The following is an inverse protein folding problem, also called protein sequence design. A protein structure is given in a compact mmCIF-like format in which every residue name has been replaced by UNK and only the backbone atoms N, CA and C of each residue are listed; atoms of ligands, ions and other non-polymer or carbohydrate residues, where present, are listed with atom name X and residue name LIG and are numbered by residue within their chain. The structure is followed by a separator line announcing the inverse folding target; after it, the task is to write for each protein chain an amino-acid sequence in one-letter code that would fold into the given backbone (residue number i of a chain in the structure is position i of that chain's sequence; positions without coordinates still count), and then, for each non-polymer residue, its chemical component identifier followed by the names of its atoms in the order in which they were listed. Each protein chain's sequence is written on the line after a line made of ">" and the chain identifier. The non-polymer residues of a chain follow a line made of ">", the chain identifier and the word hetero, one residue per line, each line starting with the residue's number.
data_IF_606482918170
#
_entry.id   IF_606482918170
#
_cell.length_a   1.000
_cell.length_b   1.000
_cell.length_c   1.000
_cell.angle_alpha   90.00
_cell.angle_beta   90.00
_cell.angle_gamma   90.00
#
_symmetry.space_group_name_H-M   'P 1'
#
loop_
_entity.id
_entity.type
_entity.pdbx_description
1 polymer ?
#
# COMPACT_ATOMS: atom_id res chain seq x y z
N UNK A 1 13.66 5.63 -51.80
CA UNK A 1 14.30 4.84 -51.82
C UNK A 1 15.10 4.43 -53.25
N UNK A 2 13.55 3.49 -54.18
CA UNK A 2 13.77 3.44 -55.33
C UNK A 2 14.67 4.51 -56.06
N UNK A 3 13.85 5.66 -56.13
CA UNK A 3 14.92 7.12 -56.29
C UNK A 3 16.21 7.24 -56.19
N UNK A 4 16.52 7.13 -55.23
CA UNK A 4 18.05 7.32 -54.59
C UNK A 4 18.56 5.75 -55.47
N UNK A 5 18.21 4.67 -55.24
CA UNK A 5 18.95 3.85 -55.40
C UNK A 5 19.26 3.54 -56.86
N UNK A 6 18.75 4.22 -57.87
CA UNK A 6 18.92 4.99 -59.19
C UNK A 6 19.64 5.68 -59.21
N UNK A 7 19.65 6.94 -58.19
CA UNK A 7 20.83 8.07 -58.45
C UNK A 7 22.18 7.59 -58.11
N UNK A 8 22.26 6.55 -57.11
CA UNK A 8 23.15 5.96 -56.86
C UNK A 8 23.96 4.97 -57.87
N UNK A 9 23.03 4.50 -58.46
CA UNK A 9 23.56 3.63 -59.71
C UNK A 9 24.20 3.92 -60.72
N UNK A 10 23.27 5.48 -61.06
CA UNK A 10 23.96 6.13 -62.42
C UNK A 10 25.39 6.91 -61.79
N UNK A 11 25.83 7.33 -60.37
CA UNK A 11 26.67 7.95 -60.14
C UNK A 11 26.62 9.21 -59.64
N UNK A 12 25.30 9.76 -59.26
CA UNK A 12 24.96 10.78 -59.05
C UNK A 12 24.57 11.37 -57.47
N UNK A 13 25.94 11.63 -57.30
CA UNK A 13 26.47 11.45 -55.40
C UNK A 13 25.37 12.54 -55.57
N UNK A 14 25.21 13.42 -55.53
CA UNK A 14 24.85 15.30 -55.29
C UNK A 14 23.28 14.85 -55.01
N UNK A 15 22.41 14.21 -56.18
CA UNK A 15 21.04 13.76 -56.26
C UNK A 15 20.86 12.54 -54.91
N UNK A 16 21.81 11.43 -55.33
CA UNK A 16 21.48 10.89 -53.95
C UNK A 16 21.45 11.06 -52.61
N UNK A 17 22.38 11.95 -52.15
CA UNK A 17 22.78 12.43 -51.05
C UNK A 17 21.22 13.15 -50.51
N UNK A 18 20.88 14.07 -51.29
CA UNK A 18 19.20 14.48 -51.26
C UNK A 18 18.40 13.85 -51.15
N UNK A 19 18.14 13.06 -52.25
CA UNK A 19 17.05 11.88 -51.97
C UNK A 19 17.20 11.20 -50.22
N UNK A 20 18.19 11.16 -50.30
CA UNK A 20 18.67 9.75 -48.57
C UNK A 20 18.46 10.83 -47.31
N UNK A 21 18.79 12.11 -47.75
CA UNK A 21 18.20 13.06 -46.28
C UNK A 21 16.60 12.85 -46.29
N UNK A 22 16.02 13.78 -47.70
CA UNK A 22 14.65 13.43 -47.67
C UNK A 22 13.99 12.55 -47.06
N UNK A 23 14.23 11.07 -47.46
CA UNK A 23 13.58 10.08 -46.54
C UNK A 23 14.20 9.84 -45.23
N UNK A 24 15.73 10.28 -44.19
CA UNK A 24 15.44 10.31 -43.27
C UNK A 24 14.84 11.49 -42.49
N UNK A 25 14.25 12.75 -42.95
CA UNK A 25 13.40 13.33 -42.89
C UNK A 25 12.26 13.09 -42.31
N UNK A 26 11.76 12.14 -43.60
CA UNK A 26 10.15 11.59 -43.40
C UNK A 26 9.81 10.37 -42.84
N UNK A 27 10.71 9.82 -41.85
CA UNK A 27 11.16 8.98 -40.87
C UNK A 27 10.99 9.66 -39.71
N UNK A 28 11.77 11.03 -39.45
CA UNK A 28 11.46 11.66 -38.29
C UNK A 28 10.38 12.70 -37.94
N UNK A 29 10.02 13.58 -38.84
CA UNK A 29 8.50 13.86 -38.66
C UNK A 29 7.61 12.58 -38.62
N UNK A 30 7.32 11.83 -39.00
CA UNK A 30 6.23 10.62 -38.69
C UNK A 30 6.39 10.36 -37.22
N UNK A 31 7.96 10.23 -37.04
CA UNK A 31 8.27 10.38 -35.66
C UNK A 31 7.76 10.99 -34.45
N UNK A 32 7.81 12.22 -34.68
CA UNK A 32 7.62 13.16 -33.90
C UNK A 32 5.89 13.06 -33.72
N UNK A 33 5.18 12.93 -35.32
CA UNK A 33 3.66 12.59 -34.91
C UNK A 33 3.40 11.66 -33.91
N UNK A 34 4.50 10.38 -33.64
CA UNK A 34 3.83 9.78 -33.01
C UNK A 34 4.24 9.82 -31.47
N UNK A 35 5.26 10.55 -31.04
CA UNK A 35 5.96 11.41 -30.11
C UNK A 35 4.62 11.66 -29.55
N UNK A 36 4.00 13.30 -29.69
CA UNK A 36 3.15 13.55 -29.64
C UNK A 36 1.47 12.50 -29.05
N UNK A 37 1.77 11.28 -29.78
CA UNK A 37 0.55 10.55 -29.59
C UNK A 37 0.92 9.62 -28.43
N UNK A 38 2.16 9.93 -27.54
CA UNK A 38 2.55 9.10 -27.00
C UNK A 38 2.90 7.68 -27.49
N UNK A 39 3.67 7.09 -28.38
CA UNK A 39 3.53 5.85 -29.10
C UNK A 39 4.88 5.94 -28.92
N UNK A 40 5.50 6.14 -28.20
CA UNK A 40 6.98 5.82 -28.12
C UNK A 40 8.14 4.65 -28.59
N UNK A 41 7.22 3.39 -28.14
CA UNK A 41 7.99 2.46 -29.13
C UNK A 41 7.85 2.40 -31.11
N UNK A 42 6.66 3.11 -31.27
CA UNK A 42 6.89 3.30 -32.73
C UNK A 42 7.50 3.78 -33.29
N UNK A 43 7.53 5.27 -32.50
CA UNK A 43 8.34 6.35 -33.08
C UNK A 43 9.35 6.01 -32.75
N UNK A 44 10.26 5.06 -31.72
CA UNK A 44 11.73 4.47 -31.81
C UNK A 44 11.71 3.39 -33.12
N UNK A 45 10.75 2.75 -33.62
CA UNK A 45 11.20 2.35 -34.93
C UNK A 45 11.22 3.09 -36.10
N UNK A 46 11.00 4.03 -36.16
CA UNK A 46 11.00 5.23 -36.89
C UNK A 46 12.57 5.94 -36.94
N UNK A 47 13.11 6.23 -35.33
CA UNK A 47 14.43 6.45 -35.49
C UNK A 47 15.16 5.31 -35.96
N UNK A 48 15.33 4.24 -35.80
CA UNK A 48 16.13 3.01 -35.93
C UNK A 48 16.17 3.25 -37.75
N UNK A 49 14.74 3.17 -38.40
CA UNK A 49 14.77 3.29 -39.78
C UNK A 49 16.29 4.83 -40.28
N UNK A 50 15.71 6.15 -39.66
CA UNK A 50 16.55 6.91 -40.15
C UNK A 50 17.66 6.61 -39.80
N UNK A 51 18.48 6.04 -38.72
CA UNK A 51 19.65 5.89 -38.32
C UNK A 51 20.63 4.96 -39.67
N UNK A 52 19.37 3.87 -40.05
CA UNK A 52 19.59 2.83 -41.10
C UNK A 52 19.94 3.38 -42.04
N UNK A 53 19.43 4.81 -42.85
CA UNK A 53 19.70 5.38 -43.89
C UNK A 53 20.61 6.26 -43.91
N UNK A 54 21.17 6.77 -42.52
CA UNK A 54 22.59 7.31 -42.06
C UNK A 54 23.77 6.50 -43.12
N UNK A 55 23.45 5.33 -42.23
CA UNK A 55 24.70 4.18 -42.12
C UNK A 55 24.62 3.57 -43.94
N UNK A 56 23.62 3.81 -44.46
CA UNK A 56 23.36 3.68 -45.67
C UNK A 56 24.24 4.72 -46.99
N UNK A 57 23.95 5.95 -45.91
CA UNK A 57 24.63 7.19 -46.46
C UNK A 57 26.27 7.06 -45.93
N UNK A 58 26.57 6.79 -45.18
CA UNK A 58 27.84 6.88 -44.80
C UNK A 58 28.81 5.40 -45.42
N UNK A 59 28.36 4.70 -45.24
CA UNK A 59 28.95 3.37 -46.03
C UNK A 59 29.06 3.99 -47.92
N UNK A 60 28.24 4.75 -48.82
CA UNK A 60 28.39 4.80 -50.17
C UNK A 60 29.32 6.21 -49.75
N UNK A 61 29.36 7.07 -49.18
CA UNK A 61 30.57 8.26 -48.99
C UNK A 61 31.69 7.65 -48.67
N UNK A 62 32.81 6.51 -48.05
CA UNK A 62 33.22 5.39 -47.74
C UNK A 62 34.05 4.96 -49.00
N UNK A 63 32.75 4.21 -49.72
CA UNK A 63 33.28 3.76 -51.05
C UNK A 63 33.98 4.91 -52.18
N UNK A 64 33.30 5.97 -51.97
CA UNK A 64 33.80 7.38 -53.13
C UNK A 64 35.14 7.52 -52.25
N UNK A 65 35.27 8.03 -50.85
CA UNK A 65 36.52 8.42 -50.91
C UNK A 65 37.56 7.40 -51.04
N UNK A 66 37.64 6.17 -51.22
CA UNK A 66 38.19 4.95 -51.38
C UNK A 66 38.49 5.06 -53.22
N UNK A 67 37.45 5.52 -53.92
CA UNK A 67 37.67 5.29 -55.25
C UNK A 67 39.09 6.99 -55.15
N UNK A 68 38.26 7.62 -55.12
CA UNK A 68 39.09 9.29 -55.23
C UNK A 68 40.75 8.94 -54.09
N UNK A 69 40.80 7.96 -53.74
CA UNK A 69 41.83 7.99 -53.11
C UNK A 69 42.79 6.75 -53.69
N UNK A 70 42.18 5.86 -54.41
CA UNK A 70 42.63 4.91 -55.21
C UNK A 70 43.14 5.67 -56.69
N UNK A 71 42.25 6.32 -57.41
CA UNK A 71 42.49 6.53 -58.62
C UNK A 71 43.62 8.43 -58.48
N UNK A 72 44.07 8.23 -57.60
CA UNK A 72 45.32 9.64 -57.46
C UNK A 72 44.74 10.57 -57.80
N UNK A 73 43.16 11.01 -56.96
CA UNK A 73 42.53 12.42 -57.80
C UNK A 73 43.48 13.55 -56.91
N UNK A 74 43.61 14.60 -57.55
CA UNK A 74 44.41 15.56 -56.57
C UNK A 74 43.38 16.50 -56.01
N UNK A 75 42.12 16.01 -56.12
CA UNK A 75 40.95 17.02 -55.60
C UNK A 75 40.66 16.79 -54.08
N UNK A 76 41.68 17.82 -53.29
CA UNK A 76 41.26 17.64 -51.61
C UNK A 76 39.93 18.17 -51.55
N UNK A 77 39.23 19.11 -52.01
CA UNK A 77 38.54 20.29 -51.64
C UNK A 77 37.13 19.08 -51.93
N UNK A 78 37.33 18.42 -52.61
CA UNK A 78 35.76 17.12 -52.45
C UNK A 78 36.28 16.45 -51.50
N UNK A 79 37.57 15.71 -51.44
CA UNK A 79 37.76 14.57 -50.33
C UNK A 79 37.11 15.20 -48.81
N UNK A 80 37.54 16.32 -48.92
CA UNK A 80 37.69 17.27 -47.74
C UNK A 80 36.07 17.17 -47.16
N UNK A 81 35.04 17.72 -48.11
CA UNK A 81 33.89 18.10 -48.29
C UNK A 81 32.82 16.58 -47.77
N UNK A 82 33.19 15.43 -48.69
CA UNK A 82 32.85 14.07 -48.57
C UNK A 82 33.01 13.70 -47.35
N UNK A 83 34.38 13.81 -46.58
CA UNK A 83 34.81 13.57 -45.28
C UNK A 83 34.08 14.16 -44.17
N UNK A 84 33.52 15.69 -44.78
CA UNK A 84 32.58 16.52 -43.38
C UNK A 84 31.63 15.64 -43.61
N UNK A 85 30.55 15.77 -44.83
CA UNK A 85 29.75 14.80 -44.84
C UNK A 85 29.32 13.30 -44.23
N UNK A 86 29.98 12.53 -44.64
CA UNK A 86 30.54 11.23 -43.74
C UNK A 86 30.50 11.34 -42.21
N UNK A 87 30.97 12.48 -41.52
CA UNK A 87 31.20 12.59 -40.28
C UNK A 87 29.65 13.60 -40.06
N UNK A 88 28.99 14.28 -40.45
CA UNK A 88 27.24 14.62 -40.31
C UNK A 88 26.64 13.46 -40.16
N UNK A 89 26.46 12.66 -41.34
CA UNK A 89 25.63 11.49 -41.07
C UNK A 89 25.63 10.42 -40.19
N UNK A 90 27.21 10.20 -39.44
CA UNK A 90 27.68 9.75 -38.90
C UNK A 90 27.08 9.89 -37.36
N UNK A 91 27.56 11.32 -37.15
CA UNK A 91 26.49 12.02 -36.15
C UNK A 91 24.89 12.05 -35.28
N UNK A 92 24.70 12.08 -37.08
CA UNK A 92 23.12 11.39 -37.22
C UNK A 92 22.52 10.06 -36.53
N UNK A 93 23.01 9.37 -37.04
CA UNK A 93 22.98 7.82 -36.88
C UNK A 93 22.91 8.08 -35.31
N UNK A 94 24.19 8.22 -35.16
CA UNK A 94 24.82 8.08 -33.34
C UNK A 94 23.22 8.96 -32.44
N UNK A 95 22.93 10.04 -32.84
CA UNK A 95 22.14 10.85 -32.31
C UNK A 95 20.92 10.41 -32.20
N UNK A 96 20.33 9.37 -33.53
CA UNK A 96 19.27 8.73 -33.69
C UNK A 96 19.24 7.38 -32.85
N UNK A 97 20.09 6.51 -32.78
CA UNK A 97 20.15 5.75 -31.70
C UNK A 97 20.01 5.96 -30.50
N UNK A 98 20.84 6.53 -30.18
CA UNK A 98 20.48 7.41 -28.63
C UNK A 98 19.12 8.06 -28.22
N UNK A 99 18.59 8.22 -29.19
CA UNK A 99 17.30 8.89 -29.13
C UNK A 99 15.92 7.57 -28.96
N UNK A 100 16.76 6.91 -29.84
CA UNK A 100 15.87 5.41 -29.94
C UNK A 100 15.86 4.65 -28.87
N UNK A 101 16.82 4.80 -27.79
CA UNK A 101 16.73 4.37 -26.76
C UNK A 101 16.37 5.25 -25.35
N UNK A 102 16.13 6.32 -25.34
CA UNK A 102 15.28 6.82 -25.11
C UNK A 102 13.78 6.99 -24.79
N UNK A 103 13.56 6.82 -26.49
CA UNK A 103 12.50 6.65 -26.82
C UNK A 103 11.66 4.98 -25.37
N UNK A 104 12.52 4.56 -26.30
CA UNK A 104 12.41 2.85 -25.55
C UNK A 104 12.19 2.87 -23.84
N UNK A 105 13.12 3.74 -23.06
CA UNK A 105 12.90 4.14 -21.81
C UNK A 105 11.36 4.72 -21.24
N UNK A 106 10.96 5.79 -22.57
CA UNK A 106 9.78 6.50 -22.11
C UNK A 106 8.57 5.17 -22.48
N UNK A 107 8.51 4.54 -22.94
CA UNK A 107 7.26 3.55 -23.14
C UNK A 107 7.23 2.51 -22.21
N UNK A 108 8.69 2.04 -21.80
CA UNK A 108 8.88 0.85 -20.84
C UNK A 108 8.19 1.51 -19.27
N UNK A 109 8.33 2.45 -18.69
CA UNK A 109 7.82 3.38 -17.98
C UNK A 109 6.96 3.95 -17.80
N UNK A 110 5.93 4.23 -19.28
CA UNK A 110 5.03 4.28 -18.99
C UNK A 110 3.72 2.53 -18.99
N UNK A 111 4.74 1.71 -19.67
CA UNK A 111 4.05 0.62 -19.54
C UNK A 111 4.54 -0.64 -18.36
N UNK A 112 4.97 0.26 -17.12
CA UNK A 112 5.34 -0.56 -16.17
C UNK A 112 5.74 -1.41 -15.85
N UNK A 113 7.00 -1.27 -16.70
CA UNK A 113 8.44 -2.16 -16.13
C UNK A 113 9.50 -0.95 -16.70
N UNK A 114 9.33 -0.66 -15.09
CA UNK A 114 10.39 0.50 -15.07
C UNK A 114 11.66 0.02 -14.56
N UNK A 115 12.25 -0.92 -14.09
CA UNK A 115 13.09 -2.00 -14.08
C UNK A 115 13.92 -1.89 -16.27
N UNK A 116 13.52 -2.26 -17.03
CA UNK A 116 13.71 -2.11 -18.26
C UNK A 116 13.84 -0.93 -18.68
N UNK A 117 12.66 0.30 -18.20
CA UNK A 117 13.35 1.52 -18.62
C UNK A 117 14.71 2.12 -18.43
N UNK A 118 15.12 1.98 -17.16
CA UNK A 118 16.59 1.89 -16.22
C UNK A 118 17.61 1.79 -17.39
N UNK A 119 17.52 0.74 -17.50
CA UNK A 119 18.95 0.02 -18.75
C UNK A 119 18.81 0.87 -20.24
N UNK A 120 17.23 1.42 -20.57
CA UNK A 120 17.29 1.75 -22.21
C UNK A 120 18.32 3.52 -21.56
N UNK A 121 17.71 4.48 -20.72
CA UNK A 121 17.74 5.80 -20.26
C UNK A 121 19.17 5.88 -20.19
N UNK A 122 19.87 4.28 -19.52
CA UNK A 122 21.54 4.46 -19.36
C UNK A 122 22.11 4.02 -20.19
N UNK A 123 21.94 3.56 -21.10
CA UNK A 123 21.72 3.39 -22.54
C UNK A 123 22.04 4.56 -23.57
N UNK A 124 20.94 5.43 -23.32
CA UNK A 124 20.86 6.81 -23.98
C UNK A 124 21.75 7.59 -23.18
N UNK A 125 21.68 7.78 -21.98
CA UNK A 125 23.29 8.51 -21.10
C UNK A 125 24.28 8.36 -21.71
N UNK A 126 24.89 7.45 -21.89
CA UNK A 126 25.94 7.13 -22.45
C UNK A 126 26.49 7.43 -24.12
N UNK A 127 25.14 7.41 -24.63
CA UNK A 127 25.69 7.73 -25.66
C UNK A 127 25.60 8.82 -25.89
N UNK A 128 24.54 9.85 -25.35
CA UNK A 128 24.64 11.31 -25.64
C UNK A 128 25.80 12.21 -24.78
N UNK A 129 26.30 11.30 -24.03
CA UNK A 129 27.65 11.66 -23.17
C UNK A 129 28.78 11.87 -23.84
N UNK A 130 28.99 10.61 -25.17
CA UNK A 130 29.81 10.60 -26.09
C UNK A 130 29.71 11.43 -26.98
N UNK A 131 28.48 11.91 -27.20
CA UNK A 131 27.79 12.92 -28.78
C UNK A 131 28.11 13.98 -27.84
N UNK A 132 28.06 14.78 -27.28
CA UNK A 132 28.37 15.89 -26.06
C UNK A 132 29.48 16.00 -26.64
N UNK A 133 30.76 15.05 -25.42
CA UNK A 133 31.71 14.72 -25.74
C UNK A 133 32.40 15.15 -27.01
N UNK A 134 31.98 14.83 -27.79
CA UNK A 134 32.96 14.37 -29.19
C UNK A 134 32.70 15.06 -29.98
N UNK A 135 31.31 15.98 -30.24
CA UNK A 135 30.87 16.99 -31.10
C UNK A 135 30.60 18.73 -30.63
N UNK A 136 31.23 18.12 -29.19
CA UNK A 136 30.95 20.05 -28.40
C UNK A 136 29.56 20.85 -28.61
N UNK A 137 28.54 19.59 -28.99
CA UNK A 137 27.35 20.57 -28.98
C UNK A 137 26.25 20.16 -27.43
N UNK A 138 25.73 21.12 -26.95
CA UNK A 138 25.21 21.54 -25.30
C UNK A 138 24.18 20.88 -25.44
N UNK A 139 23.51 20.47 -26.17
CA UNK A 139 22.00 19.74 -26.31
C UNK A 139 22.12 18.29 -26.02
N UNK A 140 23.63 17.87 -26.46
CA UNK A 140 23.33 16.58 -26.30
C UNK A 140 23.96 16.26 -25.16
N UNK A 141 24.90 17.18 -23.88
CA UNK A 141 25.36 16.94 -22.82
C UNK A 141 23.41 17.08 -21.78
N UNK A 142 22.76 18.07 -22.21
CA UNK A 142 21.36 18.12 -21.63
C UNK A 142 20.84 16.95 -21.95
N UNK A 143 20.55 16.02 -23.07
CA UNK A 143 19.79 15.05 -23.16
C UNK A 143 20.47 14.10 -21.96
N UNK A 144 22.07 13.97 -22.42
CA UNK A 144 22.04 12.64 -21.58
C UNK A 144 22.08 13.08 -20.19
N UNK A 145 22.04 14.13 -19.20
CA UNK A 145 21.93 14.49 -18.35
C UNK A 145 20.08 14.52 -17.80
N UNK A 146 19.51 14.56 -18.66
CA UNK A 146 18.01 14.46 -18.85
C UNK A 146 17.54 12.89 -18.90
N UNK A 147 18.40 12.25 -19.63
CA UNK A 147 18.68 10.83 -19.41
C UNK A 147 18.63 10.26 -18.11
N UNK A 148 19.67 10.61 -17.65
CA UNK A 148 20.09 10.31 -16.47
C UNK A 148 19.67 10.84 -15.11
N UNK A 149 18.39 11.34 -15.04
CA UNK A 149 17.50 11.93 -14.66
C UNK A 149 16.54 11.05 -14.41
N UNK A 150 16.06 10.72 -15.90
CA UNK A 150 14.81 10.05 -16.17
C UNK A 150 15.10 8.37 -15.21
N UNK A 151 16.39 7.83 -15.76
CA UNK A 151 16.69 6.73 -15.31
C UNK A 151 17.00 6.79 -13.73
N UNK A 152 17.29 7.81 -13.48
CA UNK A 152 16.90 8.01 -11.09
C UNK A 152 15.48 7.82 -11.09
N UNK A 153 14.35 8.49 -11.71
CA UNK A 153 12.77 8.62 -11.70
C UNK A 153 12.42 7.00 -11.54
N UNK A 154 13.16 6.29 -12.96
CA UNK A 154 12.35 5.17 -13.43
C UNK A 154 12.62 4.27 -11.88
N UNK A 155 14.05 4.07 -11.48
CA UNK A 155 14.71 3.88 -10.45
C UNK A 155 13.65 3.67 -9.18
N UNK A 156 12.97 5.01 -8.92
CA UNK A 156 12.28 5.27 -8.11
C UNK A 156 10.87 4.67 -8.38
N UNK A 157 10.38 4.37 -9.48
CA UNK A 157 8.88 3.69 -9.76
C UNK A 157 9.60 2.06 -9.46
N UNK A 158 10.39 1.79 -10.05
CA UNK A 158 11.01 0.20 -9.71
C UNK A 158 11.03 -0.06 -7.95
N UNK A 159 11.34 0.39 -7.26
CA UNK A 159 11.71 0.89 -6.24
C UNK A 159 10.42 0.56 -4.60
N UNK A 160 9.15 1.48 -5.63
CA UNK A 160 7.86 1.81 -5.12
C UNK A 160 7.47 0.45 -5.33
N UNK A 161 7.24 -0.03 -6.88
CA UNK A 161 6.62 -1.56 -7.16
C UNK A 161 6.86 -2.52 -6.15
N UNK A 162 8.31 -2.84 -5.70
CA UNK A 162 9.16 -3.40 -4.90
C UNK A 162 8.36 -3.24 -3.25
N UNK A 163 7.58 -2.12 -2.82
CA UNK A 163 7.44 -1.69 -1.50
C UNK A 163 8.48 -1.11 -0.72
N UNK A 164 9.91 -0.84 -1.52
CA UNK A 164 10.80 -0.32 -0.68
C UNK A 164 10.56 1.64 -0.92
N UNK A 165 9.93 2.04 -0.10
CA UNK A 165 9.90 3.49 -0.57
C UNK A 165 10.35 4.47 0.16
N UNK A 166 11.68 4.01 1.30
CA UNK A 166 12.88 4.52 1.32
C UNK A 166 13.58 5.26 0.04
N UNK A 167 14.04 4.07 -0.57
CA UNK A 167 14.47 4.08 -1.77
C UNK A 167 14.20 4.62 -2.43
N UNK A 168 12.39 4.07 -3.21
CA UNK A 168 11.79 5.32 -3.86
C UNK A 168 11.77 6.71 -3.67
N UNK A 169 11.97 7.26 -2.58
CA UNK A 169 11.94 8.61 -2.06
C UNK A 169 13.01 9.27 -2.48
N UNK A 170 14.07 8.60 -2.14
CA UNK A 170 15.74 9.23 -2.51
C UNK A 170 15.71 8.65 -3.81
N UNK A 171 15.30 8.28 -4.16
CA UNK A 171 15.65 8.21 -5.97
C UNK A 171 14.70 9.37 -6.71
N UNK A 172 13.27 9.32 -6.20
CA UNK A 172 12.57 10.64 -6.57
C UNK A 172 13.20 12.01 -6.23
N UNK A 173 13.72 12.53 -5.34
CA UNK A 173 14.09 13.73 -4.79
C UNK A 173 15.83 14.10 -5.61
N UNK A 174 16.31 12.94 -6.01
CA UNK A 174 17.61 12.91 -6.57
C UNK A 174 17.12 13.65 -8.21
N UNK A 175 16.36 12.20 -8.88
CA UNK A 175 15.75 12.53 -10.40
C UNK A 175 15.37 14.09 -10.01
N UNK A 176 14.73 14.97 -8.67
CA UNK A 176 14.11 16.08 -9.22
C UNK A 176 15.63 17.21 -9.16
N UNK A 177 16.33 16.65 -8.54
CA UNK A 177 18.18 17.82 -8.15
C UNK A 177 18.71 17.74 -9.80
N UNK A 178 18.38 16.75 -10.87
CA UNK A 178 18.90 16.21 -11.50
C UNK A 178 18.52 16.69 -12.93
N UNK A 179 16.94 16.72 -12.70
CA UNK A 179 16.01 17.55 -13.40
C UNK A 179 16.46 19.25 -13.50
N UNK A 180 16.32 20.18 -12.12
CA UNK A 180 17.00 21.10 -12.13
C UNK A 180 18.15 21.56 -12.34
N UNK A 181 19.37 20.34 -12.49
CA UNK A 181 20.53 21.14 -13.16
C UNK A 181 19.96 21.01 -14.39
N UNK A 182 19.29 20.04 -15.03
CA UNK A 182 19.35 20.20 -16.93
C UNK A 182 18.32 21.87 -16.57
N UNK A 183 17.61 22.17 -16.30
CA UNK A 183 16.30 23.34 -16.17
C UNK A 183 17.52 24.45 -16.14
N UNK A 184 17.98 24.48 -14.90
CA UNK A 184 19.15 25.51 -15.02
C UNK A 184 20.30 25.82 -15.86
N UNK A 185 20.70 24.86 -17.11
CA UNK A 185 21.73 25.01 -17.64
C UNK A 185 20.67 25.13 -19.14
N UNK A 186 19.63 25.16 -19.52
CA UNK A 186 18.59 25.44 -20.52
C UNK A 186 18.66 27.02 -21.19
N UNK A 187 19.40 26.85 -22.65
CA UNK A 187 19.20 28.07 -22.80
C UNK A 187 17.66 29.06 -23.41
N UNK A 188 17.22 29.79 -23.02
CA UNK A 188 15.93 30.09 -23.73
C UNK A 188 15.85 30.22 -25.11
N UNK A 189 14.33 29.57 -25.40
CA UNK A 189 13.98 29.31 -26.71
C UNK A 189 14.42 30.89 -27.94
N UNK A 190 14.74 30.95 -28.45
CA UNK A 190 15.64 31.93 -29.69
C UNK A 190 15.16 31.37 -31.01
N UNK A 191 14.89 32.14 -32.23
CA UNK A 191 14.70 31.80 -33.46
C UNK A 191 15.95 31.34 -33.77
N UNK A 192 17.08 31.71 -33.40
CA UNK A 192 18.40 31.90 -34.06
C UNK A 192 19.06 30.46 -33.44
N UNK A 193 18.30 29.82 -32.35
CA UNK A 193 19.25 28.62 -32.06
C UNK A 193 19.35 27.82 -32.61
N UNK A 194 20.71 26.90 -32.79
CA UNK A 194 20.32 25.67 -33.01
C UNK A 194 19.92 24.59 -32.71
N UNK A 195 19.68 23.52 -33.11
CA UNK A 195 18.68 22.01 -32.77
C UNK A 195 17.56 22.77 -31.92
N UNK A 196 16.99 24.21 -32.47
CA UNK A 196 15.26 24.59 -31.17
C UNK A 196 14.77 23.80 -30.82
N UNK A 197 14.21 22.44 -31.90
CA UNK A 197 13.09 21.57 -31.65
C UNK A 197 13.70 20.84 -30.20
N UNK A 198 14.74 20.22 -30.19
CA UNK A 198 15.63 19.50 -29.41
C UNK A 198 15.00 20.50 -28.11
N UNK A 199 15.38 21.43 -27.79
CA UNK A 199 15.28 22.63 -26.70
C UNK A 199 13.72 22.72 -26.01
N UNK A 200 12.71 22.72 -27.53
CA UNK A 200 11.64 22.87 -27.33
C UNK A 200 11.17 21.63 -26.46
N UNK A 201 11.41 20.51 -26.81
CA UNK A 201 11.21 19.34 -26.13
C UNK A 201 11.39 19.29 -24.97
N UNK A 202 12.77 19.77 -24.36
CA UNK A 202 13.08 19.81 -23.32
C UNK A 202 12.48 20.82 -22.10
N UNK A 203 11.91 22.09 -22.83
CA UNK A 203 11.48 23.23 -22.47
C UNK A 203 9.67 22.35 -22.11
N UNK A 204 9.51 21.58 -22.75
CA UNK A 204 8.15 21.44 -22.63
C UNK A 204 7.97 19.99 -21.50
N UNK A 205 9.53 19.52 -21.56
CA UNK A 205 8.50 17.94 -20.60
C UNK A 205 9.78 18.28 -19.59
N UNK A 206 10.62 19.00 -19.37
CA UNK A 206 10.95 19.03 -17.99
C UNK A 206 9.93 19.86 -16.76
N UNK A 207 9.37 20.76 -17.08
CA UNK A 207 8.04 20.68 -15.70
C UNK A 207 7.48 19.84 -15.30
N UNK A 208 7.13 18.96 -16.44
CA UNK A 208 6.25 17.40 -16.50
C UNK A 208 6.84 16.55 -15.31
N UNK A 209 7.80 16.57 -15.56
CA UNK A 209 8.45 15.54 -14.92
C UNK A 209 9.27 15.69 -14.09
N UNK A 210 9.33 16.84 -13.49
CA UNK A 210 10.12 17.84 -11.95
C UNK A 210 8.83 17.70 -11.50
N UNK A 211 7.51 18.02 -11.61
CA UNK A 211 6.52 17.84 -11.08
C UNK A 211 5.59 16.50 -10.92
N UNK A 212 6.18 15.79 -11.97
CA UNK A 212 6.07 14.23 -11.55
C UNK A 212 6.28 13.72 -10.14
N UNK A 213 8.08 13.86 -10.48
CA UNK A 213 9.01 13.06 -9.29
C UNK A 213 8.25 13.48 -7.85
N UNK A 214 7.80 15.22 -7.93
CA UNK A 214 7.28 15.47 -6.87
C UNK A 214 5.99 14.65 -6.04
N UNK A 215 5.22 14.66 -6.77
CA UNK A 215 4.05 13.82 -6.74
C UNK A 215 4.54 12.17 -6.82
N UNK A 216 5.43 11.65 -7.16
CA UNK A 216 5.82 9.98 -6.68
C UNK A 216 6.32 10.60 -5.50
N UNK A 217 7.87 10.94 -4.92
CA UNK A 217 7.80 11.15 -3.70
C UNK A 217 6.82 11.54 -2.73
N UNK A 218 5.75 12.28 -2.81
CA UNK A 218 4.76 12.22 -2.08
C UNK A 218 3.79 11.38 -1.81
N UNK A 219 3.93 10.21 -2.56
CA UNK A 219 3.24 9.57 -2.82
C UNK A 219 4.12 7.79 -2.46
N UNK A 220 5.49 8.02 -2.15
CA UNK A 220 6.10 7.10 -1.71
C UNK A 220 5.95 6.71 -0.43
N UNK A 221 6.44 8.41 0.20
CA UNK A 221 6.32 9.06 1.58
C UNK A 221 4.76 8.58 1.96
N UNK A 222 3.66 8.90 1.45
CA UNK A 222 2.73 8.74 2.39
C UNK A 222 2.30 6.86 2.17
N UNK A 223 2.74 6.49 1.34
CA UNK A 223 2.38 5.25 1.81
C UNK A 223 3.28 4.48 2.56
N UNK A 224 4.39 5.08 2.69
CA UNK A 224 5.83 4.83 3.56
C UNK A 224 5.02 4.81 5.39
N UNK A 225 4.59 5.76 5.18
CA UNK A 225 4.03 6.35 6.56
C UNK A 225 3.04 5.04 7.42
N UNK A 226 1.93 4.99 5.94
CA UNK A 226 0.30 4.08 5.55
C UNK A 226 1.11 2.86 6.54
N UNK A 227 2.27 2.29 6.14
CA UNK A 227 2.74 0.72 6.03
C UNK A 227 3.49 0.92 7.52
N UNK A 228 3.80 1.63 7.88
CA UNK A 228 4.38 1.83 9.43
C UNK A 228 3.44 1.97 10.49
N UNK A 229 2.43 2.12 10.42
CA UNK A 229 1.04 2.55 10.77
C UNK A 229 1.27 3.52 11.17
N UNK A 230 2.40 4.62 11.10
CA UNK A 230 1.92 6.40 11.40
C UNK A 230 0.66 6.85 10.68
N UNK A 231 -0.28 6.83 10.81
CA UNK A 231 -1.41 7.39 10.39
C UNK A 231 -1.86 8.59 10.19
N UNK A 232 -1.56 9.15 11.44
CA UNK A 232 -1.35 10.67 11.49
C UNK A 232 -0.90 11.42 10.26
N UNK A 233 0.70 10.81 10.23
CA UNK A 233 1.98 11.19 8.88
C UNK A 233 1.27 11.43 7.74
N UNK A 234 0.72 10.03 7.81
CA UNK A 234 0.08 9.54 6.25
C UNK A 234 -1.18 10.35 5.95
N UNK A 235 -1.89 10.59 6.73
CA UNK A 235 -3.33 11.28 6.40
C UNK A 235 -2.61 12.86 5.61
N UNK A 236 -1.62 13.54 6.52
CA UNK A 236 -1.46 14.76 5.82
C UNK A 236 -0.54 14.42 4.56
N UNK A 237 0.20 13.50 4.01
CA UNK A 237 0.63 13.30 3.10
C UNK A 237 -0.05 13.22 1.90
N UNK A 238 -1.09 12.24 2.53
CA UNK A 238 -2.03 11.84 1.19
C UNK A 238 -2.87 13.66 1.13
N UNK A 239 -3.48 14.09 2.08
CA UNK A 239 -3.37 15.63 1.94
C UNK A 239 -3.20 16.65 1.03
N UNK A 240 -1.68 16.37 1.08
CA UNK A 240 -0.58 17.32 0.35
C UNK A 240 -0.88 16.80 -1.20
N UNK A 241 -0.63 15.47 -1.50
CA UNK A 241 -1.15 14.84 -2.98
C UNK A 241 -2.01 15.31 -3.57
N UNK A 242 -3.45 15.31 -2.75
CA UNK A 242 -4.92 15.46 -2.92
C UNK A 242 -4.54 17.01 -3.72
N UNK A 243 -3.83 18.23 -2.93
CA UNK A 243 -3.79 19.36 -2.59
C UNK A 243 -3.45 19.49 -4.16
N UNK A 244 -2.18 18.70 -4.39
CA UNK A 244 -1.71 19.20 -5.53
C UNK A 244 -2.09 18.57 -6.88
N UNK A 245 -2.96 17.78 -6.97
CA UNK A 245 -4.08 17.35 -7.95
C UNK A 245 -4.67 18.41 -8.35
N UNK A 246 -5.33 19.27 -7.00
CA UNK A 246 -6.40 19.97 -7.01
C UNK A 246 -5.58 21.38 -7.89
N UNK A 247 -4.65 21.79 -7.38
CA UNK A 247 -4.32 23.18 -8.00
C UNK A 247 -3.87 22.45 -9.71
N UNK A 248 -3.29 21.12 -10.09
CA UNK A 248 -3.26 21.05 -10.72
C UNK A 248 -4.30 20.70 -11.71
N UNK A 249 -5.81 20.29 -11.50
CA UNK A 249 -6.62 20.62 -11.88
C UNK A 249 -7.18 22.37 -12.32
N UNK A 250 -7.07 23.29 -11.39
CA UNK A 250 -7.39 24.52 -11.41
C UNK A 250 -6.73 25.38 -12.51
N UNK A 251 -5.33 24.81 -12.72
CA UNK A 251 -4.21 25.22 -13.92
C UNK A 251 -4.65 24.59 -15.18
N UNK A 252 -5.35 23.82 -15.03
CA UNK A 252 -5.86 23.14 -16.36
C UNK A 252 -7.23 24.38 -16.79
N UNK A 253 -7.87 24.63 -15.60
CA UNK A 253 -9.08 25.22 -16.56
C UNK A 253 -9.21 26.27 -17.07
N UNK A 254 -9.84 26.55 -18.12
CA UNK A 254 -9.27 27.06 -19.14
C UNK A 254 -8.14 26.95 -20.43
N UNK A 255 -7.74 26.23 -20.08
CA UNK A 255 -6.31 25.77 -20.91
C UNK A 255 -7.20 24.47 -22.55
N UNK A 256 -6.48 24.31 -23.22
CA UNK A 256 -6.60 23.22 -24.48
C UNK A 256 -6.50 21.85 -24.35
N UNK A 257 -6.32 21.58 -23.19
CA UNK A 257 -6.56 20.23 -22.59
C UNK A 257 -7.74 19.82 -22.59
N UNK A 258 -7.57 18.00 -22.67
CA UNK A 258 -8.67 17.13 -23.38
C UNK A 258 -9.20 17.23 -21.86
N UNK A 259 -10.74 17.07 -21.95
CA UNK A 259 -11.40 16.50 -20.90
C UNK A 259 -11.11 15.30 -20.17
N UNK A 260 -10.87 14.50 -20.84
CA UNK A 260 -10.09 13.26 -20.16
C UNK A 260 -9.15 13.64 -19.28
N UNK A 261 -8.03 14.33 -19.21
CA UNK A 261 -6.71 14.15 -18.88
C UNK A 261 -7.65 14.90 -18.00
N UNK A 262 -8.42 16.04 -17.73
CA UNK A 262 -9.18 16.76 -16.33
C UNK A 262 -9.79 15.75 -15.94
N UNK A 263 -10.43 15.05 -16.55
CA UNK A 263 -11.64 14.16 -15.73
C UNK A 263 -10.50 12.99 -14.91
N UNK A 264 -9.16 12.15 -15.21
CA UNK A 264 -8.88 11.87 -14.90
C UNK A 264 -7.62 12.26 -13.61
N UNK A 265 -7.23 13.44 -13.47
CA UNK A 265 -6.95 14.22 -12.42
C UNK A 265 -7.56 14.84 -11.24
N UNK A 266 -9.08 14.32 -11.90
CA UNK A 266 -9.89 14.56 -10.48
C UNK A 266 -10.40 13.34 -10.06
N UNK A 267 -9.95 12.34 -10.47
CA UNK A 267 -10.15 10.73 -10.02
C UNK A 267 -8.92 10.92 -9.39
N UNK A 268 -7.74 11.42 -9.90
CA UNK A 268 -6.45 11.02 -8.83
C UNK A 268 -6.54 12.57 -6.82
N UNK A 269 -7.02 13.20 -7.60
CA UNK A 269 -7.61 14.22 -6.13
C UNK A 269 -8.84 13.33 -5.59
N UNK A 270 -9.45 12.85 -5.78
CA UNK A 270 -10.47 11.97 -4.61
C UNK A 270 -9.79 11.12 -4.24
N UNK A 271 -9.02 9.98 -4.87
CA UNK A 271 -8.49 9.14 -4.58
C UNK A 271 -7.08 9.33 -3.68
N UNK A 272 -6.51 10.20 -4.30
CA UNK A 272 -5.50 11.00 -2.66
C UNK A 272 -6.36 11.38 -1.49
N UNK A 273 -7.01 12.40 -1.18
CA UNK A 273 -8.03 12.77 -0.55
C UNK A 273 -8.74 11.79 0.63
N UNK A 274 -9.95 10.41 -0.66
CA UNK A 274 -10.15 9.32 0.36
C UNK A 274 -9.08 8.46 1.20
N UNK A 275 -7.67 7.94 0.54
CA UNK A 275 -6.61 7.44 1.40
C UNK A 275 -6.22 8.80 2.92
N UNK A 276 -6.38 9.97 2.52
CA UNK A 276 -5.97 10.74 3.57
C UNK A 276 -7.07 10.81 4.34
N UNK A 277 -8.46 10.56 4.74
CA UNK A 277 -9.63 10.27 5.42
C UNK A 277 -9.38 8.69 5.82
N UNK A 278 -9.13 8.03 5.16
CA UNK A 278 -8.96 6.66 5.81
C UNK A 278 -7.86 6.68 6.83
N UNK A 279 -6.67 7.11 6.51
CA UNK A 279 -5.39 7.25 7.51
C UNK A 279 -6.03 7.83 8.70
N UNK A 280 -6.75 8.98 8.56
CA UNK A 280 -7.22 9.61 9.04
C UNK A 280 -8.00 8.72 10.79
N UNK A 281 -9.40 7.84 9.71
CA UNK A 281 -9.87 6.97 10.41
C UNK A 281 -9.09 6.19 11.61
N UNK A 282 -7.99 5.54 10.52
CA UNK A 282 -7.02 4.41 11.22
C UNK A 282 -6.53 5.59 12.71
N UNK A 283 -6.16 6.49 12.33
CA UNK A 283 -5.15 7.53 13.52
C UNK A 283 -6.21 7.69 14.89
N UNK A 284 -7.58 7.93 14.05
CA UNK A 284 -8.84 8.40 15.30
C UNK A 284 -9.08 6.73 15.94
N UNK A 285 -8.89 5.50 15.52
CA UNK A 285 -8.94 4.45 16.03
C UNK A 285 -8.32 3.91 17.08
N UNK A 286 -7.10 4.06 16.46
CA UNK A 286 -5.88 3.99 17.61
C UNK A 286 -5.75 4.84 19.07
N UNK A 287 -6.45 6.13 19.16
CA UNK A 287 -6.66 6.83 19.92
C UNK A 287 -7.88 6.19 20.71
N UNK A 288 -9.03 5.44 20.63
CA UNK A 288 -10.06 5.35 20.98
C UNK A 288 -11.10 6.11 20.52
N UNK A 289 -11.14 6.66 19.78
CA UNK A 289 -11.95 7.45 18.92
C UNK A 289 -12.80 6.85 18.06
N UNK A 290 -13.77 5.37 18.10
CA UNK A 290 -13.84 4.63 17.30
C UNK A 290 -15.51 5.79 16.64
N UNK A 291 -16.11 6.36 17.08
CA UNK A 291 -17.22 6.82 16.60
C UNK A 291 -17.14 8.05 15.83
N UNK A 292 -15.95 8.90 15.83
CA UNK A 292 -15.75 9.78 14.57
C UNK A 292 -14.70 8.75 13.73
N UNK A 293 -13.94 7.57 13.63
CA UNK A 293 -13.45 6.60 12.74
C UNK A 293 -14.61 6.32 11.87
N UNK A 294 -15.25 5.55 12.96
CA UNK A 294 -16.14 5.30 11.61
C UNK A 294 -16.83 6.35 10.69
N UNK A 295 -17.13 7.46 11.17
CA UNK A 295 -17.35 8.99 10.36
C UNK A 295 -16.41 8.96 9.20
N UNK A 296 -15.13 8.51 9.10
CA UNK A 296 -14.33 9.16 8.40
C UNK A 296 -14.44 7.74 7.55
N UNK A 297 -14.09 6.84 7.91
CA UNK A 297 -14.63 5.54 6.60
C UNK A 297 -15.79 6.07 6.15
N UNK A 298 -17.09 6.16 6.79
CA UNK A 298 -18.11 6.43 6.09
C UNK A 298 -18.09 7.72 4.92
N UNK A 299 -17.42 8.66 4.84
CA UNK A 299 -16.76 9.85 4.20
C UNK A 299 -15.38 8.76 3.03
N UNK A 300 -14.86 8.24 3.19
CA UNK A 300 -13.85 7.54 2.43
C UNK A 300 -15.00 6.93 1.49
N UNK A 301 -15.83 6.19 1.80
CA UNK A 301 -16.23 5.80 0.68
C UNK A 301 -17.16 6.29 -0.38
N UNK A 302 -17.92 7.91 -0.22
CA UNK A 302 -18.45 8.60 -0.65
C UNK A 302 -17.51 9.44 -1.61
N UNK A 303 -16.32 9.56 -0.96
CA UNK A 303 -15.15 10.08 -1.80
C UNK A 303 -14.54 9.21 -2.68
N UNK A 304 -14.26 8.03 -2.61
CA UNK A 304 -13.93 7.11 -3.53
C UNK A 304 -14.90 6.97 -4.84
N UNK A 305 -16.28 7.10 -4.33
CA UNK A 305 -17.36 6.95 -5.56
C UNK A 305 -17.43 8.23 -6.34
N UNK A 306 -17.05 9.61 -5.75
CA UNK A 306 -16.48 10.27 -6.43
C UNK A 306 -15.20 10.02 -7.61
N UNK A 307 -14.48 9.42 -6.82
CA UNK A 307 -13.02 9.50 -7.46
C UNK A 307 -13.31 8.46 -8.47
N UNK A 308 -13.89 7.20 -8.26
CA UNK A 308 -14.64 6.12 -9.07
C UNK A 308 -15.29 7.03 -10.58
N UNK A 309 -16.22 7.72 -9.94
CA UNK A 309 -17.19 8.20 -11.33
C UNK A 309 -16.56 9.33 -12.17
N UNK A 310 -14.98 9.98 -11.90
CA UNK A 310 -14.25 10.64 -12.31
C UNK A 310 -13.42 10.25 -13.62
N UNK A 311 -12.68 9.09 -13.10
CA UNK A 311 -11.92 8.25 -13.15
C UNK A 311 -12.90 7.14 -14.61
N UNK A 312 -14.25 7.00 -14.26
CA UNK A 312 -14.99 6.71 -15.54
C UNK A 312 -15.13 7.35 -16.22
N UNK A 313 -15.64 8.71 -16.40
CA UNK A 313 -15.69 9.83 -17.15
C UNK A 313 -14.40 10.28 -18.40
N UNK A 314 -13.34 9.72 -17.75
CA UNK A 314 -11.94 9.92 -18.24
C UNK A 314 -12.22 9.49 -19.61
N UNK A 315 -12.79 8.27 -19.56
CA UNK A 315 -12.65 7.03 -20.55
C UNK A 315 -10.93 6.62 -21.15
N UNK A 316 -10.26 7.16 -20.09
CA UNK A 316 -8.57 6.51 -20.80
C UNK A 316 -8.64 5.48 -19.90
N UNK A 317 -8.06 4.52 -20.68
CA UNK A 317 -7.64 3.05 -19.72
C UNK A 317 -7.33 3.13 -18.72
N UNK A 318 -6.28 3.69 -18.62
CA UNK A 318 -6.08 3.59 -16.79
C UNK A 318 -7.03 3.61 -15.73
N UNK A 319 -7.57 5.24 -16.48
CA UNK A 319 -8.81 5.74 -15.17
C UNK A 319 -9.62 4.34 -15.31
N UNK A 320 -10.18 3.48 -16.25
CA UNK A 320 -10.79 2.36 -16.08
C UNK A 320 -11.03 1.07 -15.54
N UNK A 321 -9.40 1.18 -14.97
CA UNK A 321 -8.56 -0.19 -14.65
C UNK A 321 -8.65 0.79 -12.44
N UNK A 322 -8.07 2.14 -12.31
CA UNK A 322 -8.27 2.66 -11.52
C UNK A 322 -9.49 2.43 -11.04
N UNK A 323 -11.13 2.85 -11.92
CA UNK A 323 -11.88 2.82 -11.36
C UNK A 323 -12.38 1.27 -11.21
N UNK A 324 -12.20 0.39 -11.60
CA UNK A 324 -12.44 -1.34 -11.00
C UNK A 324 -11.47 -0.93 -9.56
N UNK A 325 -10.57 -0.76 -9.62
CA UNK A 325 -9.82 -0.75 -8.67
C UNK A 325 -10.35 -0.76 -7.24
N UNK A 326 -11.03 0.77 -7.54
CA UNK A 326 -11.39 1.72 -6.45
C UNK A 326 -12.84 1.05 -5.59
N UNK A 327 -13.57 0.17 -6.82
CA UNK A 327 -14.93 -0.33 -6.46
C UNK A 327 -14.31 -1.31 -5.79
N UNK A 328 -13.53 -2.08 -5.61
CA UNK A 328 -12.98 -3.31 -4.81
C UNK A 328 -12.53 -2.97 -3.53
N UNK A 329 -11.73 -1.68 -3.52
CA UNK A 329 -11.09 -0.93 -2.28
C UNK A 329 -12.53 -0.53 -1.33
N UNK A 330 -13.61 0.34 -1.95
CA UNK A 330 -14.38 0.49 -1.19
C UNK A 330 -15.46 -0.89 -0.38
N UNK A 331 -15.36 -2.35 -1.55
CA UNK A 331 -16.12 -3.24 -0.89
C UNK A 331 -15.35 -3.75 -0.10
N UNK A 332 -14.13 -3.39 0.64
CA UNK A 332 -13.26 -3.98 1.38
C UNK A 332 -13.68 -2.89 2.58
N UNK A 333 -13.17 -1.46 2.25
CA UNK A 333 -13.61 -0.97 3.63
C UNK A 333 -14.64 -0.87 5.01
N UNK A 334 -15.53 -1.94 4.34
CA UNK A 334 -17.21 -2.25 5.38
C UNK A 334 -16.42 -3.69 6.06
N UNK A 335 -15.64 -4.54 5.16
CA UNK A 335 -15.11 -5.29 5.79
C UNK A 335 -14.00 -5.77 6.85
N UNK A 336 -13.25 -4.94 6.42
CA UNK A 336 -11.91 -4.95 7.24
C UNK A 336 -11.41 -3.45 7.97
N UNK A 337 -12.01 -2.39 7.93
CA UNK A 337 -11.64 -1.33 8.60
C UNK A 337 -12.69 -1.01 9.35
N UNK A 338 -13.98 -1.20 9.06
CA UNK A 338 -15.33 -0.68 9.80
C UNK A 338 -15.37 -1.90 10.66
N UNK A 339 -15.38 -2.98 10.07
CA UNK A 339 -15.56 -4.65 11.06
C UNK A 339 -14.59 -4.13 12.36
N UNK A 340 -13.13 -3.71 11.61
CA UNK A 340 -11.97 -3.92 12.57
C UNK A 340 -12.71 -2.80 13.97
N UNK A 341 -12.67 -1.17 14.00
CA UNK A 341 -12.94 -0.64 14.22
C UNK A 341 -14.39 -1.07 15.56
N UNK A 342 -15.35 -1.31 15.15
CA UNK A 342 -16.74 -2.19 15.90
C UNK A 342 -15.95 -3.23 16.88
N UNK A 343 -15.15 -3.94 16.32
CA UNK A 343 -14.35 -5.05 17.26
C UNK A 343 -13.87 -4.34 18.56
N UNK A 344 -13.11 -3.80 18.20
CA UNK A 344 -11.60 -3.19 18.92
C UNK A 344 -12.96 -1.95 19.75
N UNK A 345 -14.25 -1.42 19.55
CA UNK A 345 -15.09 -0.74 20.50
C UNK A 345 -15.83 -2.14 21.38
N UNK A 346 -16.21 -2.98 20.95
CA UNK A 346 -16.94 -3.72 21.80
C UNK A 346 -15.64 -4.26 22.89
N UNK A 347 -14.77 -4.84 22.40
CA UNK A 347 -14.04 -5.64 23.21
C UNK A 347 -13.39 -4.34 24.22
N UNK A 348 -12.94 -3.47 23.81
CA UNK A 348 -12.80 -2.10 25.15
C UNK A 348 -14.00 -2.23 26.03
N UNK A 349 -15.00 -1.87 25.27
CA UNK A 349 -16.36 -1.81 26.24
C UNK A 349 -16.22 -3.44 27.31
N UNK A 350 -16.37 -5.07 26.80
CA UNK A 350 -16.65 -5.70 27.65
C UNK A 350 -15.36 -5.90 28.65
N UNK A 351 -13.97 -5.47 28.57
CA UNK A 351 -12.45 -5.29 29.12
C UNK A 351 -13.13 -4.24 30.69
N UNK A 352 -14.02 -3.35 30.53
CA UNK A 352 -14.28 -2.49 31.33
C UNK A 352 -15.40 -3.08 32.26
N UNK A 353 -16.55 -3.29 31.36
CA UNK A 353 -16.99 -4.28 32.35
C UNK A 353 -16.82 -5.10 33.10
N UNK A 354 -16.12 -5.82 32.74
CA UNK A 354 -14.92 -7.16 33.62
C UNK A 354 -14.24 -6.30 34.78
N UNK A 355 -13.61 -5.21 34.37
CA UNK A 355 -12.81 -4.24 35.16
C UNK A 355 -13.97 -3.66 36.43
N UNK A 356 -15.21 -3.48 35.91
CA UNK A 356 -15.96 -2.91 37.58
C UNK A 356 -16.73 -4.04 37.56
N UNK A 357 -17.06 -5.16 37.24
CA UNK A 357 -16.98 -6.47 38.11
C UNK A 357 -15.99 -6.84 39.04
N UNK A 358 -14.87 -6.93 38.38
CA UNK A 358 -13.47 -7.12 39.61
C UNK A 358 -13.59 -6.16 40.49
N UNK A 359 -14.04 -5.05 40.16
CA UNK A 359 -14.07 -3.99 41.49
C UNK A 359 -15.12 -3.94 42.56
N UNK A 360 -16.53 -3.98 41.83
CA UNK A 360 -17.53 -4.69 42.84
C UNK A 360 -16.46 -6.07 43.68
N UNK A 361 -16.43 -7.28 43.17
CA UNK A 361 -15.67 -8.11 44.30
C UNK A 361 -14.80 -7.80 45.14
N UNK A 362 -13.66 -6.95 44.65
CA UNK A 362 -13.10 -6.13 45.61
C UNK A 362 -13.60 -5.56 46.74
N UNK A 363 -14.42 -4.16 46.18
CA UNK A 363 -15.21 -3.64 47.13
C UNK A 363 -15.97 -4.91 48.36
N UNK A 364 -16.45 -5.56 47.77
CA UNK A 364 -17.42 -6.37 48.60
C UNK A 364 -16.77 -7.19 49.71
N UNK A 365 -15.23 -7.05 49.30
CA UNK A 365 -14.68 -8.94 50.17
C UNK A 365 -13.69 -7.50 51.33
N UNK A 366 -13.76 -6.59 50.78
CA UNK A 366 -13.14 -5.23 52.05
C UNK A 366 -14.17 -4.58 53.01
N UNK A 367 -15.42 -4.62 52.35
CA UNK A 367 -16.42 -4.60 53.43
C UNK A 367 -16.88 -5.94 54.45
N UNK A 368 -15.90 -6.92 53.88
CA UNK A 368 -16.07 -8.28 54.68
C UNK A 368 -15.19 -8.62 55.84
N UNK A 369 -14.08 -7.22 55.93
CA UNK A 369 -13.14 -7.75 56.82
C UNK A 369 -11.58 -8.04 55.99
N UNK A 370 -11.50 -8.37 54.55
CA UNK A 370 -10.32 -8.70 53.86
C UNK A 370 -9.88 -7.31 53.72
N UNK A 371 -8.64 -7.37 53.80
CA UNK A 371 -7.73 -6.17 53.22
C UNK A 371 -6.90 -7.08 51.72
N UNK A 372 -7.43 -6.21 50.84
CA UNK A 372 -6.84 -6.66 49.61
C UNK A 372 -5.82 -5.63 49.14
N UNK A 373 -4.79 -5.86 49.18
CA UNK A 373 -3.24 -5.30 49.33
C UNK A 373 -2.64 -5.43 47.86
N UNK A 374 -3.06 -6.50 46.93
CA UNK A 374 -2.36 -6.95 45.62
C UNK A 374 -3.72 -7.98 44.98
N UNK A 375 -3.66 -7.52 43.38
CA UNK A 375 -4.38 -8.95 42.45
C UNK A 375 -3.69 -10.00 42.82
N UNK A 376 -2.15 -10.86 43.40
CA UNK A 376 -1.78 -11.87 43.91
C UNK A 376 -2.25 -12.51 45.24
N UNK A 377 -2.56 -11.65 45.85
CA UNK A 377 -3.59 -12.31 46.73
C UNK A 377 -5.34 -12.31 46.56
N UNK A 378 -5.50 -11.90 45.26
CA UNK A 378 -7.14 -12.03 45.19
C UNK A 378 -6.69 -13.75 44.65
N UNK A 379 -5.96 -14.10 44.09
CA UNK A 379 -5.90 -15.27 43.62
C UNK A 379 -5.89 -16.10 44.44
N UNK A 380 -4.81 -15.68 45.30
CA UNK A 380 -4.06 -16.67 46.49
C UNK A 380 -5.96 -16.77 47.47
N UNK A 381 -6.27 -15.90 47.65
CA UNK A 381 -7.71 -16.07 48.72
C UNK A 381 -8.74 -16.81 47.83
N UNK A 382 -8.75 -16.87 46.28
CA UNK A 382 -9.85 -17.52 45.91
C UNK A 382 -9.84 -18.48 45.35
N UNK A 383 -8.24 -19.15 45.83
CA UNK A 383 -7.38 -20.37 45.86
C UNK A 383 -7.99 -21.22 46.81
N UNK A 384 -7.90 -20.08 48.17
CA UNK A 384 -8.01 -20.79 49.51
C UNK A 384 -9.49 -21.05 49.72
N UNK A 385 -10.24 -20.45 49.24
CA UNK A 385 -11.65 -20.29 49.72
C UNK A 385 -12.25 -21.56 48.72
N UNK A 386 -12.02 -21.72 47.59
CA UNK A 386 -12.03 -22.80 46.82
C UNK A 386 -11.82 -24.02 47.28
N UNK A 387 -10.39 -24.13 47.96
CA UNK A 387 -9.70 -24.90 48.63
C UNK A 387 -10.88 -25.47 49.91
N UNK A 388 -11.10 -24.44 50.47
CA UNK A 388 -11.98 -24.58 51.55
C UNK A 388 -13.79 -25.18 51.61
N UNK A 389 -13.87 -24.74 50.83
CA UNK A 389 -15.35 -25.15 50.52
C UNK A 389 -15.21 -26.68 49.79
N UNK A 390 -14.60 -27.29 49.08
CA UNK A 390 -14.14 -28.09 48.73
C UNK A 390 -13.96 -29.29 50.11
N UNK A 391 -13.19 -28.65 50.85
CA UNK A 391 -12.90 -29.54 52.17
C UNK A 391 -14.20 -29.87 53.33
N UNK A 392 -15.16 -28.32 53.06
CA UNK A 392 -16.60 -28.72 53.66
C UNK A 392 -17.15 -29.90 53.02
N UNK A 393 -17.25 -29.31 51.32
CA UNK A 393 -18.20 -30.62 50.73
C UNK A 393 -17.60 -32.03 51.43
N UNK A 394 -16.60 -32.17 51.20
CA UNK A 394 -15.84 -33.74 51.61
C UNK A 394 -16.33 -34.04 52.82
N UNK A 395 -16.09 -33.17 53.72
CA UNK A 395 -16.69 -33.44 55.52
C UNK A 395 -17.90 -33.58 55.11
N UNK A 396 -19.17 -33.04 54.79
CA UNK A 396 -20.56 -32.83 54.78
C UNK A 396 -21.04 -34.04 54.24
N UNK A 397 -20.30 -34.65 53.15
CA UNK A 397 -20.47 -36.00 52.25
C UNK A 397 -19.65 -36.80 53.51
N UNK A 398 -18.69 -36.82 54.06
CA UNK A 398 -18.32 -38.07 55.19
C UNK A 398 -19.28 -38.09 56.47
N UNK A 399 -20.00 -36.98 57.17
CA UNK A 399 -20.73 -37.48 58.15
C UNK A 399 -22.09 -37.68 57.83
N UNK A 400 -22.38 -37.21 56.50
CA UNK A 400 -23.96 -38.04 55.97
C UNK A 400 -23.66 -39.92 56.09
N UNK A 401 -22.46 -39.86 55.36
CA UNK A 401 -22.56 -41.61 55.51
C UNK A 401 -21.80 -42.11 56.49
N UNK A 402 -21.04 -41.63 57.31
CA UNK A 402 -20.21 -42.19 58.49
C UNK A 402 -21.47 -41.92 59.61
N UNK A 403 -21.84 -40.79 59.84
CA UNK A 403 -22.66 -40.45 61.39
C UNK A 403 -24.00 -40.57 61.40
N UNK A 404 -25.11 -40.03 59.64
CA UNK A 404 -26.44 -40.54 59.60
C UNK A 404 -26.71 -42.16 59.19
N UNK A 405 -25.92 -41.99 57.70
CA UNK A 405 -26.30 -43.59 57.06
C UNK A 405 -26.35 -44.83 58.02
N UNK A 406 -25.32 -44.67 58.63
CA UNK A 406 -24.78 -45.81 59.77
C UNK A 406 -25.47 -46.07 61.34
N UNK A 407 -25.95 -44.86 61.39
CA UNK A 407 -26.70 -44.89 62.57
C UNK A 407 -28.24 -44.50 62.23
N UNK A 408 -28.70 -44.76 60.84
CA UNK A 408 -30.23 -43.99 60.66
C UNK A 408 -30.70 -45.90 60.97
N UNK A 409 -30.61 -46.64 60.84
CA UNK A 409 -31.08 -48.48 60.91
C UNK A 409 -31.74 -48.57 62.64
N UNK A 410 -30.60 -48.06 63.63
CA UNK A 410 -30.82 -47.71 64.99
C UNK A 410 -31.73 -46.90 65.49
N UNK A 411 -32.59 -46.33 64.58
CA UNK A 411 -33.61 -45.11 65.01
C UNK A 411 -34.90 -45.82 64.87
N UNK A 412 -36.02 -45.74 65.38
CA UNK A 412 -37.03 -46.19 65.44
C UNK A 412 -38.37 -45.52 64.76
N UNK A 413 -38.10 -45.44 63.68
CA UNK A 413 -38.99 -44.80 62.50
C UNK A 413 -39.96 -45.07 61.66
N UNK A 414 -40.64 -44.91 61.28
CA UNK A 414 -41.56 -45.78 60.01
C UNK A 414 -40.86 -45.77 58.92
N UNK A 415 -41.10 -46.70 58.62
CA UNK A 415 -39.67 -47.67 57.02
C UNK A 415 -39.76 -46.36 56.20
N UNK A 416 -41.04 -45.83 55.44
CA UNK A 416 -41.10 -45.01 54.51
C UNK A 416 -40.31 -43.71 55.03
N UNK A 417 -40.15 -43.16 56.23
CA UNK A 417 -39.32 -41.63 56.37
C UNK A 417 -37.81 -42.33 56.24
N UNK A 418 -37.40 -43.47 56.88
CA UNK A 418 -36.44 -44.49 57.23
C UNK A 418 -35.84 -44.38 55.90
N UNK A 419 -36.60 -45.21 54.54
CA UNK A 419 -36.29 -44.71 52.95
C UNK A 419 -35.74 -43.46 52.59
N UNK A 420 -36.97 -42.53 53.00
CA UNK A 420 -37.27 -41.20 52.29
C UNK A 420 -35.66 -40.39 52.84
N UNK A 421 -35.60 -40.53 53.90
CA UNK A 421 -33.61 -40.46 54.45
C UNK A 421 -32.60 -40.94 53.85
N UNK A 422 -32.93 -42.14 53.45
CA UNK A 422 -31.69 -42.79 52.88
C UNK A 422 -31.45 -42.43 51.67
N UNK A 423 -32.64 -42.41 50.87
CA UNK A 423 -32.49 -41.83 49.24
C UNK A 423 -32.02 -39.99 49.35
N UNK A 424 -32.48 -39.44 49.84
CA UNK A 424 -32.20 -38.05 49.79
C UNK A 424 -30.51 -37.77 50.26
N UNK A 425 -29.97 -38.71 51.21
CA UNK A 425 -29.18 -38.32 51.78
C UNK A 425 -27.98 -39.25 50.65
N UNK A 426 -28.48 -40.17 50.16
CA UNK A 426 -27.43 -41.09 49.07
C UNK A 426 -27.03 -40.07 47.44
N UNK A 427 -28.37 -39.54 47.08
CA UNK A 427 -27.94 -38.31 46.28
C UNK A 427 -27.03 -37.38 46.64
N UNK A 428 -27.05 -36.94 47.46
CA UNK A 428 -25.84 -35.61 48.19
C UNK A 428 -24.91 -36.47 47.65
N UNK A 429 -24.40 -37.20 48.72
CA UNK A 429 -23.24 -37.82 48.38
C UNK A 429 -22.61 -37.99 47.35
N UNK A 430 -23.80 -38.91 46.11
CA UNK A 430 -22.92 -38.64 44.72
C UNK A 430 -23.61 -37.76 44.01
N UNK A 431 -24.11 -36.43 44.29
CA UNK A 431 -23.89 -35.59 43.64
C UNK A 431 -22.94 -34.84 43.21
N UNK A 432 -23.00 -34.28 41.82
CA UNK A 432 -21.38 -33.66 40.79
C UNK A 432 -21.88 -32.40 41.07
N UNK A 433 -22.53 -31.72 41.70
CA UNK A 433 -23.08 -30.06 42.12
C UNK A 433 -22.03 -29.69 42.84
N UNK A 434 -21.41 -28.55 43.11
CA UNK A 434 -20.21 -27.97 43.75
C UNK A 434 -20.50 -26.28 44.48
N UNK A 435 -19.48 -26.25 45.10
CA UNK A 435 -19.70 -24.53 46.16
C UNK A 435 -21.18 -24.81 45.88
N UNK A 436 -21.80 -23.16 45.84
CA UNK A 436 -23.10 -22.90 46.34
C UNK A 436 -24.52 -23.76 46.14
N UNK A 437 -24.34 -24.55 44.86
CA UNK A 437 -25.42 -25.08 44.78
C UNK A 437 -25.50 -26.40 45.10
N UNK A 438 -24.29 -27.25 45.94
CA UNK A 438 -24.14 -28.08 47.16
C UNK A 438 -24.85 -27.76 48.13
N UNK A 439 -24.35 -26.58 48.44
CA UNK A 439 -24.58 -26.26 49.87
C UNK A 439 -26.14 -25.91 49.71
N UNK A 440 -26.45 -25.48 49.25
CA UNK A 440 -28.19 -25.09 49.35
C UNK A 440 -28.87 -26.48 48.76
N UNK A 441 -28.37 -27.30 48.33
CA UNK A 441 -29.28 -28.78 48.04
C UNK A 441 -28.91 -29.81 49.85
N UNK A 442 -28.05 -29.16 50.21
CA UNK A 442 -27.46 -29.97 52.31
C UNK A 442 -28.10 -29.25 52.89
N UNK A 443 -28.39 -27.56 52.17
CA UNK A 443 -29.53 -27.07 53.35
C UNK A 443 -31.10 -27.79 53.33
N UNK A 444 -31.60 -27.89 51.91
CA UNK A 444 -33.07 -28.18 51.94
C UNK A 444 -33.00 -29.55 52.60
N UNK A 445 -31.97 -30.63 52.20
CA UNK A 445 -32.19 -31.89 53.11
C UNK A 445 -32.25 -31.35 54.77
N UNK A 446 -31.34 -30.81 54.92
CA UNK A 446 -30.93 -29.93 56.64
C UNK A 446 -32.36 -29.76 57.11
N UNK A 447 -33.61 -29.28 56.45
CA UNK A 447 -34.51 -28.51 57.17
C UNK A 447 -35.47 -29.47 57.02
N UNK A 448 -35.82 -30.49 55.78
CA UNK A 448 -36.62 -31.87 55.80
C UNK A 448 -36.04 -32.63 56.97
N UNK A 449 -34.99 -32.62 57.28
CA UNK A 449 -34.78 -33.57 58.47
C UNK A 449 -35.44 -33.02 59.70
N UNK A 450 -35.02 -31.52 59.98
CA UNK A 450 -35.41 -31.21 60.50
C UNK A 450 -37.28 -31.11 61.08
N UNK A 451 -37.60 -31.01 59.45
CA UNK A 451 -39.22 -31.48 59.73
C UNK A 451 -39.81 -32.49 60.07
N UNK A 452 -39.36 -33.55 59.84
CA UNK A 452 -39.19 -35.26 60.09
C UNK A 452 -38.68 -35.35 61.77
N UNK A 453 -38.00 -34.65 62.59
CA UNK A 453 -38.00 -34.41 63.80
C UNK A 453 -38.89 -34.00 64.48
N UNK A 454 -39.37 -33.01 63.98
CA UNK A 454 -41.05 -31.66 64.46
C UNK A 454 -42.10 -32.95 64.54
N UNK A 455 -42.21 -33.47 63.06
CA UNK A 455 -43.82 -34.60 62.62
C UNK A 455 -43.40 -35.58 63.63
N UNK A 456 -42.28 -35.86 63.98
CA UNK A 456 -42.16 -37.80 64.43
C UNK A 456 -42.08 -37.55 65.93
N UNK A 457 -41.35 -36.59 66.51
CA UNK A 457 -41.41 -36.19 67.63
C UNK A 457 -39.80 -37.19 68.80
N UNK A 458 -40.26 -37.17 69.66
CA UNK A 458 -38.94 -37.88 70.99
C UNK A 458 -38.63 -39.03 70.07
N UNK A 459 -39.31 -39.92 69.09
CA UNK A 459 -38.56 -40.85 68.24
C UNK A 459 -37.40 -40.96 67.13
N UNK A 460 -37.46 -39.45 67.12
CA UNK A 460 -36.80 -38.86 65.62
C UNK A 460 -35.16 -38.23 66.57
N UNK A 461 -35.06 -38.13 68.09
CA UNK A 461 -34.61 -36.91 68.63
C UNK A 461 -33.07 -37.67 68.43
N UNK A 462 -32.82 -38.83 68.40
CA UNK A 462 -31.43 -39.12 67.70
C UNK A 462 -30.51 -38.08 66.20
N UNK A 463 -31.70 -37.80 66.01
CA UNK A 463 -31.21 -37.25 64.32
C UNK A 463 -30.71 -35.78 64.73
N UNK A 464 -30.97 -35.23 65.98
CA UNK A 464 -30.81 -34.16 66.35
C UNK A 464 -29.26 -33.41 66.00
N UNK A 465 -28.34 -34.51 66.87
CA UNK A 465 -26.86 -34.34 66.79
C UNK A 465 -26.35 -33.95 65.71
N UNK A 466 -26.62 -35.10 64.60
CA UNK A 466 -26.41 -34.40 63.36
C UNK A 466 -27.07 -33.76 62.46
N UNK A 467 -28.30 -33.38 62.33
CA UNK A 467 -28.57 -31.78 62.06
C UNK A 467 -28.36 -30.46 62.50
N UNK A 468 -27.66 -30.74 63.96
CA UNK A 468 -26.80 -29.69 64.36
C UNK A 468 -25.28 -29.60 63.65
N UNK A 469 -24.67 -30.56 63.77
CA UNK A 469 -23.17 -30.76 62.96
C UNK A 469 -23.32 -30.10 61.59
N UNK A 470 -24.48 -30.74 60.86
CA UNK A 470 -24.29 -29.83 59.57
C UNK A 470 -24.74 -28.45 59.60
N UNK A 471 -25.64 -28.17 60.16
CA UNK A 471 -26.34 -26.67 60.71
C UNK A 471 -24.72 -25.89 61.53
N UNK A 472 -23.58 -26.45 61.75
CA UNK A 472 -22.91 -25.46 62.05
C UNK A 472 -21.54 -25.73 61.04
N UNK A 473 -21.36 -26.73 59.95
CA UNK A 473 -20.32 -26.79 58.73
C UNK A 473 -21.12 -25.75 57.82
N UNK A 474 -22.53 -25.12 57.78
CA UNK A 474 -23.43 -24.36 56.85
C UNK A 474 -23.07 -22.66 57.46
#
# INVERSE_FOLDING_TARGET
>A
MEEATKARDEGNLEYYIDLMFKVENFYLEQARVLINQARFLDASALFIEAEAVNYEMKAYLQEILDILSSNGSEDQELKESIEQLKNLVSTNAEFEEAFSYFLKGQDYKLNRNPGTACDYFKQAHELFETLGSEHNKKVYNLYADYSKAMEKGSSGLESMMLGNFNAAKASFQHAQLLFGEVEEELPPLDDNLEDQFLYQVLHQSLPIDINGCEILYCLADARDQLSHGNYSEAAKQFSVLADLYQQNIQNMEGTMISEAIMHFSVGDYYNFLGYSYLAEGEALREQERWDEALQRYAEVKDIWKKGAAAYLKSGHPQGLANQEFFINEISKLSELYVKRCKEDKDQKTQIQELKNQIQTMIDSMSKSGFTVNNVNEVNSIIKQNVEIVQKLETNIKESIKADLLSGLDGIPLPNEKREHIRNEANKLITSNKKGNEFMEDVKVFTDDLKNIISNVGDIAKPLMPFVKAISLLI
#
